data_IF_256706516450
#
_entry.id   IF_256706516450
#
_cell.length_a   1.000
_cell.length_b   1.000
_cell.length_c   1.000
_cell.angle_alpha   90.00
_cell.angle_beta   90.00
_cell.angle_gamma   90.00
#
_symmetry.space_group_name_H-M   'P 1'
#
loop_
_entity.id
_entity.type
_entity.pdbx_description
1 polymer ?
#
# COMPACT_ATOMS: atom_id res chain seq x y z
N UNK A 1 24.22 -5.45 10.66
CA UNK A 1 24.35 -7.07 10.28
C UNK A 1 22.85 -7.37 9.48
N UNK A 2 23.29 -7.48 7.72
CA UNK A 2 22.51 -7.97 6.74
C UNK A 2 21.41 -9.08 7.09
N UNK A 3 19.79 -8.61 7.41
CA UNK A 3 18.99 -9.86 7.16
C UNK A 3 18.26 -10.55 6.07
N UNK A 4 18.60 -11.84 6.24
CA UNK A 4 18.12 -12.96 4.97
C UNK A 4 17.41 -12.64 3.85
N UNK A 5 16.02 -12.14 4.35
CA UNK A 5 15.33 -11.53 3.02
C UNK A 5 15.38 -10.27 2.16
N UNK A 6 16.35 -9.87 2.28
CA UNK A 6 16.55 -8.65 1.54
C UNK A 6 16.10 -8.79 0.09
N UNK A 7 16.27 -9.84 -0.60
CA UNK A 7 16.34 -10.32 -1.88
C UNK A 7 14.90 -10.30 -1.80
N UNK A 8 13.88 -11.04 -1.47
CA UNK A 8 12.86 -10.71 -1.77
C UNK A 8 11.82 -9.79 -1.76
N UNK A 9 12.05 -8.93 -0.85
CA UNK A 9 11.73 -7.74 -0.72
C UNK A 9 12.27 -6.19 -2.32
N UNK A 10 13.52 -6.71 -2.51
CA UNK A 10 13.56 -6.19 -3.76
C UNK A 10 13.22 -6.57 -4.78
N UNK A 11 12.69 -8.16 -5.19
CA UNK A 11 11.70 -8.58 -6.16
C UNK A 11 10.25 -7.87 -6.66
N UNK A 12 9.47 -7.41 -5.09
CA UNK A 12 8.22 -6.44 -5.28
C UNK A 12 8.57 -4.82 -5.70
N UNK A 13 9.73 -4.10 -5.37
CA UNK A 13 10.07 -3.07 -5.99
C UNK A 13 11.80 -2.38 -6.01
N UNK A 14 12.91 -2.58 -6.64
CA UNK A 14 13.94 -2.34 -6.12
C UNK A 14 14.03 -1.61 -5.61
N UNK A 15 13.85 -0.47 -5.04
CA UNK A 15 14.03 0.19 -3.52
C UNK A 15 13.15 0.22 -2.59
N UNK A 16 12.60 -0.53 -2.14
CA UNK A 16 11.84 -0.05 -0.97
C UNK A 16 12.55 0.63 0.54
N UNK A 17 11.99 1.66 0.47
CA UNK A 17 12.74 2.04 2.10
C UNK A 17 12.44 1.20 3.23
N UNK A 18 13.48 1.15 4.11
CA UNK A 18 13.53 0.35 4.91
C UNK A 18 12.52 0.76 5.96
N UNK A 19 11.54 0.32 6.18
CA UNK A 19 10.29 0.42 7.27
C UNK A 19 10.30 1.43 8.75
N UNK A 20 11.87 0.53 9.27
CA UNK A 20 12.23 1.38 10.38
C UNK A 20 12.29 2.57 10.55
N UNK A 21 13.34 2.65 8.77
CA UNK A 21 13.72 4.49 9.51
C UNK A 21 12.81 5.24 8.89
N UNK A 22 11.73 5.20 8.15
CA UNK A 22 10.67 5.75 8.15
C UNK A 22 9.67 5.55 9.44
N UNK A 23 9.43 4.88 10.00
CA UNK A 23 9.11 4.70 11.54
C UNK A 23 9.59 5.59 12.81
N UNK A 24 10.97 5.79 12.60
CA UNK A 24 11.96 6.77 13.21
C UNK A 24 11.11 8.41 12.67
N UNK A 25 11.21 8.44 11.38
CA UNK A 25 11.22 9.76 11.17
C UNK A 25 9.49 10.12 11.58
N UNK A 26 8.48 9.06 11.13
CA UNK A 26 7.48 9.67 11.43
C UNK A 26 7.16 9.84 13.04
N UNK A 27 7.96 9.05 13.90
CA UNK A 27 8.30 9.78 15.41
C UNK A 27 8.55 10.99 15.87
N UNK A 28 9.56 11.31 15.00
CA UNK A 28 10.08 12.08 15.51
C UNK A 28 9.55 14.04 15.01
N UNK A 29 8.66 13.39 14.77
CA UNK A 29 7.38 14.80 13.77
C UNK A 29 6.51 14.14 13.85
N UNK A 30 6.03 13.63 14.45
CA UNK A 30 4.26 13.30 15.00
C UNK A 30 3.87 12.99 16.43
N UNK A 31 2.65 13.12 17.04
CA UNK A 31 2.16 12.48 18.12
C UNK A 31 1.33 11.36 17.59
N UNK A 32 1.02 10.43 18.44
CA UNK A 32 0.67 8.79 18.51
C UNK A 32 -1.23 9.55 17.96
N UNK A 33 -1.60 8.96 17.25
CA UNK A 33 -3.10 9.24 16.20
C UNK A 33 -2.83 10.53 15.28
N UNK A 34 -1.67 10.93 14.91
CA UNK A 34 -1.30 11.85 14.20
C UNK A 34 -1.77 11.72 12.93
N UNK A 35 -1.84 12.57 12.08
CA UNK A 35 -1.93 12.00 10.14
C UNK A 35 -0.98 11.99 9.57
N UNK A 36 -0.25 11.29 8.71
CA UNK A 36 0.66 11.47 8.00
C UNK A 36 0.05 11.38 6.50
N UNK A 37 0.50 11.91 5.54
CA UNK A 37 0.32 12.45 4.08
C UNK A 37 1.26 11.80 3.48
N UNK A 38 1.00 10.55 2.03
CA UNK A 38 2.22 10.60 1.09
C UNK A 38 1.57 10.23 -0.13
N UNK A 39 1.83 11.13 -0.97
CA UNK A 39 1.46 11.27 -2.08
C UNK A 39 1.92 10.78 -3.41
N UNK A 40 3.12 9.89 -2.93
CA UNK A 40 3.60 8.95 -3.89
C UNK A 40 4.08 7.63 -2.89
N UNK A 41 2.47 7.25 -2.55
CA UNK A 41 2.96 5.94 -1.94
C UNK A 41 3.73 4.97 -2.15
N UNK A 42 3.48 4.57 -3.33
CA UNK A 42 4.43 3.59 -4.19
C UNK A 42 4.36 2.20 -3.46
N UNK A 43 5.14 1.45 -3.18
CA UNK A 43 5.09 0.23 -1.94
C UNK A 43 4.17 0.33 -0.81
N UNK A 44 4.23 1.37 0.06
CA UNK A 44 3.22 1.23 0.96
C UNK A 44 4.24 1.61 2.22
N UNK A 45 5.73 2.08 2.15
CA UNK A 45 6.43 2.23 3.23
C UNK A 45 5.48 3.22 4.33
N UNK A 46 4.94 4.11 3.42
CA UNK A 46 4.67 4.97 4.75
C UNK A 46 3.21 4.31 5.61
N UNK A 47 2.35 3.73 5.10
CA UNK A 47 1.19 3.31 6.00
C UNK A 47 2.06 2.42 6.93
N UNK A 48 2.72 1.34 6.37
CA UNK A 48 3.51 0.14 7.11
C UNK A 48 3.52 1.21 8.15
N UNK A 49 4.66 2.40 8.34
CA UNK A 49 5.64 2.90 9.51
C UNK A 49 4.52 3.33 10.37
N UNK A 50 3.57 4.53 9.55
CA UNK A 50 2.72 5.11 10.18
C UNK A 50 1.78 3.73 11.46
N UNK A 51 1.29 3.03 10.53
CA UNK A 51 0.53 1.71 11.22
C UNK A 51 1.11 1.08 12.77
N UNK A 52 2.50 0.63 12.38
CA UNK A 52 3.56 0.52 13.01
C UNK A 52 4.06 1.22 14.37
N UNK A 53 3.73 2.61 14.39
CA UNK A 53 3.86 3.81 15.51
C UNK A 53 2.58 4.23 15.81
N UNK A 54 1.48 3.75 15.60
CA UNK A 54 0.11 3.79 16.17
C UNK A 54 -0.40 5.62 15.50
N UNK A 55 0.23 6.00 14.04
CA UNK A 55 -0.45 6.81 13.73
C UNK A 55 -1.52 6.46 12.44
N UNK A 56 -2.17 7.45 11.41
CA UNK A 56 -3.30 7.47 10.60
C UNK A 56 -2.25 7.39 9.74
N UNK A 57 -2.20 6.88 8.36
CA UNK A 57 -1.68 7.27 7.14
C UNK A 57 -3.08 7.32 5.55
N UNK A 58 -2.43 8.28 4.98
CA UNK A 58 -3.87 8.75 4.30
C UNK A 58 -2.37 8.63 2.82
N UNK A 59 -2.78 8.10 1.51
CA UNK A 59 -1.45 7.58 1.01
C UNK A 59 -2.27 8.04 -0.83
N UNK A 60 -1.67 8.14 -1.58
CA UNK A 60 -2.08 8.21 -2.87
C UNK A 60 -0.83 7.36 -4.38
N UNK A 61 -0.91 6.42 -4.91
CA UNK A 61 -0.67 6.23 -5.69
C UNK A 61 -1.54 5.99 -7.35
N UNK A 62 -0.42 6.15 -8.22
CA UNK A 62 -1.19 6.12 -9.31
C UNK A 62 -0.96 4.58 -9.86
N UNK A 63 -0.19 4.09 -9.97
CA UNK A 63 0.30 2.52 -10.42
C UNK A 63 -0.77 1.80 -9.97
N UNK A 64 -1.80 1.16 -10.30
CA UNK A 64 -2.79 0.41 -10.07
C UNK A 64 -1.95 -0.80 -9.07
N UNK A 65 -1.14 -1.76 -9.48
CA UNK A 65 -0.20 -2.28 -9.36
C UNK A 65 0.39 -2.39 -7.75
N UNK A 66 0.94 -0.73 -7.55
CA UNK A 66 1.64 -0.83 -6.62
C UNK A 66 0.57 -0.36 -5.49
N UNK A 67 -0.93 -0.34 -5.69
CA UNK A 67 -2.10 -0.03 -4.64
C UNK A 67 -2.11 -1.46 -4.30
N UNK A 68 -1.96 -2.42 -5.17
CA UNK A 68 -2.25 -3.63 -4.34
C UNK A 68 -1.08 -4.13 -3.86
N UNK A 69 0.27 -4.23 -4.35
CA UNK A 69 1.22 -4.13 -3.61
C UNK A 69 1.22 -4.15 -2.16
N UNK A 70 0.68 -2.94 -2.04
CA UNK A 70 0.59 -1.90 -0.42
C UNK A 70 -0.46 -2.73 -0.21
N UNK A 71 -1.59 -2.25 -0.33
CA UNK A 71 -2.97 -2.95 0.03
C UNK A 71 -2.38 -4.59 1.11
N UNK A 72 -1.84 -5.79 0.09
CA UNK A 72 -1.57 -6.81 0.27
C UNK A 72 -0.50 -6.78 1.45
N UNK A 73 1.02 -5.93 1.76
CA UNK A 73 1.79 -5.96 2.75
C UNK A 73 1.49 -5.45 4.05
N UNK A 74 0.01 -4.43 3.95
CA UNK A 74 -0.37 -3.76 5.17
C UNK A 74 -1.81 -4.72 5.71
N UNK A 75 -2.02 -5.72 4.64
CA UNK A 75 -2.98 -6.63 5.43
C UNK A 75 -2.12 -7.91 6.12
N UNK A 76 -0.79 -8.59 5.74
CA UNK A 76 -0.03 -9.39 5.61
C UNK A 76 0.68 -8.71 7.42
N UNK A 77 1.03 -7.30 7.54
CA UNK A 77 1.57 -6.70 8.48
C UNK A 77 0.62 -6.52 9.58
N UNK A 78 -0.70 -5.93 9.46
CA UNK A 78 -1.56 -5.75 10.37
C UNK A 78 -2.78 -6.92 10.78
N UNK A 79 -2.48 -7.82 9.79
CA UNK A 79 -3.77 -9.25 10.34
C UNK A 79 -5.33 -8.25 10.10
N UNK A 80 -5.50 -7.33 9.32
CA UNK A 80 -6.95 -7.01 8.75
C UNK A 80 -7.01 -6.80 7.82
N UNK A 81 -8.26 -6.84 7.68
CA UNK A 81 -8.82 -6.40 6.28
C UNK A 81 -8.85 -5.02 5.52
N UNK A 82 -8.18 -5.29 4.36
CA UNK A 82 -8.38 -3.73 3.64
C UNK A 82 -9.68 -3.46 2.58
N UNK A 83 -10.45 -2.40 3.58
CA UNK A 83 -11.98 -2.42 2.90
C UNK A 83 -11.93 -1.26 2.38
N UNK A 84 -12.71 -1.74 1.08
CA UNK A 84 -13.41 -0.26 0.31
C UNK A 84 -14.14 0.45 0.50
N UNK A 85 -13.86 1.52 0.81
CA UNK A 85 -14.49 2.63 1.42
C UNK A 85 -16.25 3.23 0.83
N UNK A 86 -16.13 2.75 -0.47
CA UNK A 86 -17.20 2.82 -1.26
C UNK A 86 -18.21 2.09 -1.63
N UNK A 87 -17.57 0.68 -1.38
CA UNK A 87 -18.59 -0.47 -1.36
C UNK A 87 -18.47 -1.38 -0.28
N UNK A 88 -17.51 -0.87 0.68
CA UNK A 88 -17.92 -2.01 2.23
C UNK A 88 -17.45 -3.49 2.10
N UNK A 89 -16.54 -3.60 0.45
CA UNK A 89 -16.08 -4.40 0.51
C UNK A 89 -14.50 -5.00 0.96
N UNK A 90 -14.00 -6.05 1.64
CA UNK A 90 -12.72 -6.31 1.55
C UNK A 90 -11.85 -6.18 0.09
N UNK A 91 -10.44 -6.13 0.41
CA UNK A 91 -10.05 -6.47 -0.62
C UNK A 91 -9.71 -7.11 -1.69
N UNK A 92 -10.08 -9.05 -0.89
CA UNK A 92 -9.94 -10.47 -1.70
C UNK A 92 -11.56 -10.50 -2.08
N UNK A 93 -12.65 -9.83 -1.57
CA UNK A 93 -14.07 -9.71 -2.18
C UNK A 93 -14.08 -9.34 -3.13
N UNK A 94 -13.40 -7.97 -3.35
CA UNK A 94 -13.37 -7.00 -4.84
C UNK A 94 -12.68 -8.48 -5.65
N UNK A 95 -11.17 -8.00 -5.57
CA UNK A 95 -10.81 -9.41 -6.28
C UNK A 95 -11.32 -10.00 -6.80
N UNK A 96 -12.11 -10.82 -6.03
CA UNK A 96 -12.92 -11.86 -6.14
C UNK A 96 -14.22 -11.50 -7.53
N UNK A 97 -14.23 -10.32 -7.16
CA UNK A 97 -15.64 -10.40 -8.36
C UNK A 97 -15.23 -9.08 -9.15
N UNK A 98 -14.05 -8.95 -9.20
CA UNK A 98 -13.57 -8.59 -10.49
C UNK A 98 -12.98 -9.45 -11.58
N UNK A 99 -12.53 -10.58 -10.46
CA UNK A 99 -12.30 -12.10 -11.54
C UNK A 99 -13.57 -12.53 -12.50
N UNK A 100 -14.47 -12.26 -11.54
CA UNK A 100 -16.08 -12.73 -12.38
C UNK A 100 -16.32 -11.90 -13.43
N UNK A 101 -15.86 -10.38 -13.94
CA UNK A 101 -16.19 -9.82 -14.77
C UNK A 101 -15.35 -9.89 -16.14
N UNK A 102 -15.39 -10.64 -17.47
CA UNK A 102 -14.95 -10.48 -18.31
C UNK A 102 -13.81 -8.98 -18.38
N UNK A 103 -12.57 -8.65 -18.38
CA UNK A 103 -11.68 -7.62 -19.05
C UNK A 103 -12.60 -6.50 -20.06
N UNK A 104 -13.15 -5.96 -19.68
CA UNK A 104 -14.18 -4.94 -21.36
C UNK A 104 -12.68 -4.54 -21.75
N UNK A 105 -12.54 -4.90 -23.20
CA UNK A 105 -11.37 -4.36 -23.82
C UNK A 105 -11.21 -2.87 -23.92
N UNK A 106 -9.78 -2.47 -24.74
CA UNK A 106 -9.41 -1.29 -24.23
C UNK A 106 -10.50 -0.75 -25.82
N UNK A 107 -10.92 0.79 -24.38
CA UNK A 107 -11.81 2.32 -25.03
C UNK A 107 -10.76 2.06 -26.07
N UNK A 108 -11.74 2.78 -27.27
CA UNK A 108 -10.84 3.00 -28.46
C UNK A 108 -10.31 4.33 -28.18
N UNK A 109 -8.93 4.49 -28.07
CA UNK A 109 -7.90 5.47 -28.44
C UNK A 109 -8.73 6.19 -29.07
N UNK A 110 -9.26 7.35 -29.06
CA UNK A 110 -9.52 8.47 -30.03
C UNK A 110 -7.79 9.52 -29.99
N UNK A 111 -7.73 9.21 -30.91
CA UNK A 111 -5.93 9.98 -31.14
C UNK A 111 -6.64 11.17 -31.94
N UNK A 112 -7.31 12.34 -31.59
CA UNK A 112 -7.32 13.64 -32.34
C UNK A 112 -6.45 13.94 -33.01
#
# INVERSE_FOLDING_TARGET
>A
TFRANRLDELKCHPTVKPVALVADAVRDCTRRGDIVLDIFGGSGTTILAAERVGRRAYTLEIEPRFVDVTIKRWQAFSAKDAICAETGLSFDETASKRAMVPAAGPAPTDVR
#
